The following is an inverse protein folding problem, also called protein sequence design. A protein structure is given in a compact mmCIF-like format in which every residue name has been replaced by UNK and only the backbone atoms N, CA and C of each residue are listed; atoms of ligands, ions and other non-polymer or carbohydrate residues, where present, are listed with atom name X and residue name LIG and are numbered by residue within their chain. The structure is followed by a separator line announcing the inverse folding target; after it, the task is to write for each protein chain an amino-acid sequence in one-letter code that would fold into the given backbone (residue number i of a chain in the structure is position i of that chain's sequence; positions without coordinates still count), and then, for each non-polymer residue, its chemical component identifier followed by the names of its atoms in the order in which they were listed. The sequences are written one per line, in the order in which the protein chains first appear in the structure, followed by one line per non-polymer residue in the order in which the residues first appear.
data_IF_242024955096
#
_entry.id   IF_242024955096
#
_cell.length_a   1.000
_cell.length_b   1.000
_cell.length_c   1.000
_cell.angle_alpha   90.00
_cell.angle_beta   90.00
_cell.angle_gamma   90.00
#
_symmetry.space_group_name_H-M   'P 1'
#
loop_
_entity.id
_entity.type
_entity.pdbx_description
1 polymer ?
#
# COMPACT_ATOMS: atom_id res chain seq x y z
N UNK A 1 -0.11 -30.46 5.57
CA UNK A 1 -0.47 -29.37 4.84
C UNK A 1 0.18 -28.12 5.21
N UNK A 2 0.62 -26.90 3.91
CA UNK A 2 1.33 -25.66 4.26
C UNK A 2 -0.45 -24.96 3.51
N UNK A 3 -0.56 -24.07 4.80
CA UNK A 3 -1.38 -22.97 4.81
C UNK A 3 -1.59 -22.15 3.43
N UNK A 4 -2.56 -21.82 2.72
CA UNK A 4 -2.66 -21.06 1.92
C UNK A 4 -2.91 -19.36 2.43
N UNK A 5 -1.89 -18.37 1.90
CA UNK A 5 -2.21 -17.64 2.09
C UNK A 5 -1.43 -16.07 1.00
N UNK A 6 -1.99 -15.22 1.25
CA UNK A 6 -2.74 -14.02 0.02
C UNK A 6 -1.25 -13.02 1.31
N UNK A 7 -0.61 -12.39 0.41
CA UNK A 7 0.25 -11.46 1.38
C UNK A 7 -0.10 -10.15 1.00
N UNK A 8 -0.41 -8.67 1.49
CA UNK A 8 -0.45 -7.87 1.24
C UNK A 8 0.73 -6.61 1.85
N UNK A 9 0.23 -5.71 1.14
CA UNK A 9 2.04 -4.85 0.73
C UNK A 9 1.54 -3.55 1.14
N UNK A 10 2.34 -2.78 2.47
CA UNK A 10 1.50 -1.09 2.86
C UNK A 10 2.08 -0.35 1.69
N UNK A 11 1.39 0.76 1.78
CA UNK A 11 1.44 1.83 1.09
C UNK A 11 2.67 3.01 1.78
N UNK A 12 2.69 4.33 1.38
CA UNK A 12 3.42 5.48 1.98
C UNK A 12 2.62 5.52 3.45
N UNK A 13 3.68 6.40 4.18
CA UNK A 13 3.70 6.51 5.38
C UNK A 13 3.31 5.67 7.01
N UNK A 14 3.75 4.01 6.56
CA UNK A 14 4.05 3.48 7.37
C UNK A 14 5.32 2.96 7.76
N UNK A 15 6.50 4.17 7.28
CA UNK A 15 7.91 3.66 8.30
C UNK A 15 7.96 4.99 8.96
N UNK A 16 7.57 5.13 10.19
CA UNK A 16 7.52 6.27 11.14
C UNK A 16 9.26 5.81 12.10
N UNK A 17 8.50 6.83 13.24
CA UNK A 17 10.01 7.25 14.25
C UNK A 17 10.53 5.39 14.79
N UNK A 18 9.18 4.53 14.85
CA UNK A 18 8.53 3.54 15.80
C UNK A 18 9.20 2.18 14.63
N UNK A 19 9.47 2.47 13.72
CA UNK A 19 10.36 1.86 12.77
C UNK A 19 12.23 2.10 12.45
N UNK A 20 11.98 2.52 12.87
CA UNK A 20 14.01 3.32 12.35
C UNK A 20 14.61 1.86 13.42
N UNK A 21 15.57 1.49 12.70
CA UNK A 21 16.29 0.34 12.79
C UNK A 21 15.06 -1.09 12.72
N UNK A 22 14.46 -0.78 11.75
CA UNK A 22 13.84 -2.15 12.00
C UNK A 22 13.95 -2.84 10.66
N UNK A 23 15.13 -2.75 10.18
CA UNK A 23 15.84 -3.53 8.59
C UNK A 23 17.35 -4.16 9.64
N UNK A 24 17.15 -4.07 10.96
CA UNK A 24 18.98 -4.50 11.66
C UNK A 24 18.99 -6.24 10.89
N UNK A 25 17.96 -6.67 11.28
CA UNK A 25 18.20 -8.56 10.72
C UNK A 25 18.10 -8.06 9.33
N UNK A 26 18.32 -7.54 8.35
CA UNK A 26 18.62 -7.55 7.02
C UNK A 26 20.16 -6.67 6.61
N UNK A 27 21.05 -6.23 7.33
CA UNK A 27 21.53 -5.47 6.99
C UNK A 27 23.00 -5.94 6.23
N UNK A 28 22.90 -7.12 6.39
CA UNK A 28 24.11 -8.36 5.89
C UNK A 28 22.95 -9.32 4.62
N UNK A 29 22.20 -9.07 4.26
CA UNK A 29 21.21 -9.60 3.26
C UNK A 29 21.34 -8.57 2.00
N UNK A 30 21.91 -10.08 0.90
CA UNK A 30 22.12 -9.53 -0.48
C UNK A 30 21.10 -8.15 -1.28
N UNK A 31 20.09 -8.91 -1.16
CA UNK A 31 18.79 -8.11 -1.69
C UNK A 31 19.09 -6.77 -1.24
N UNK A 32 19.08 -6.27 -0.17
CA UNK A 32 19.11 -5.10 0.73
C UNK A 32 20.33 -4.30 -0.26
N UNK A 33 21.51 -4.90 -0.05
CA UNK A 33 22.81 -4.34 -0.98
C UNK A 33 22.57 -3.84 -2.67
N UNK A 34 21.71 -4.43 -3.31
CA UNK A 34 21.27 -4.25 -4.46
C UNK A 34 20.56 -3.22 -4.05
N UNK A 35 19.71 -3.02 -3.54
CA UNK A 35 18.76 -1.54 -3.71
C UNK A 35 19.29 -0.52 -3.25
N UNK A 36 20.47 -0.35 -1.87
CA UNK A 36 21.36 0.50 -1.69
C UNK A 36 22.28 0.91 -2.55
N UNK A 37 22.76 -0.56 -3.56
CA UNK A 37 23.55 0.29 -5.08
C UNK A 37 22.59 0.91 -5.86
N UNK A 38 21.35 0.76 -6.17
CA UNK A 38 21.12 1.33 -7.02
C UNK A 38 20.86 2.71 -6.45
N UNK A 39 20.40 3.15 -5.06
CA UNK A 39 19.98 4.08 -4.48
C UNK A 39 21.26 5.46 -4.32
N UNK A 40 22.13 4.58 -4.20
CA UNK A 40 23.70 5.32 -4.50
C UNK A 40 24.26 5.89 -5.80
N UNK A 41 23.68 4.92 -7.02
CA UNK A 41 23.66 5.35 -8.27
C UNK A 41 23.09 6.66 -8.73
N UNK A 42 22.19 6.47 -7.92
CA UNK A 42 21.08 7.53 -7.79
C UNK A 42 21.44 9.04 -7.30
N UNK A 43 22.21 8.99 -6.23
CA UNK A 43 23.35 9.92 -5.67
C UNK A 43 22.10 10.25 -4.43
N UNK A 44 21.27 8.90 -4.10
CA UNK A 44 20.37 9.20 -2.38
C UNK A 44 20.87 8.51 -1.66
N UNK A 45 20.50 9.15 -0.76
CA UNK A 45 20.87 8.17 0.89
C UNK A 45 19.94 6.64 0.68
N UNK A 46 21.17 5.72 0.71
CA UNK A 46 20.91 4.60 0.77
C UNK A 46 19.98 4.20 1.96
N UNK A 47 19.36 2.45 1.76
CA UNK A 47 18.22 2.49 2.68
C UNK A 47 18.90 2.37 3.80
N UNK A 48 19.93 1.49 4.23
CA UNK A 48 21.00 1.23 5.30
C UNK A 48 21.19 2.39 6.44
N UNK A 49 21.63 3.21 5.52
CA UNK A 49 22.27 4.79 6.07
C UNK A 49 20.86 5.24 6.69
N UNK A 50 19.94 5.55 6.20
CA UNK A 50 18.46 6.18 6.40
C UNK A 50 18.06 4.82 7.87
N UNK A 51 18.13 3.69 8.02
CA UNK A 51 17.33 2.98 9.04
C UNK A 51 18.43 2.98 10.19
N UNK A 52 19.34 2.69 9.67
CA UNK A 52 20.70 2.74 11.18
C UNK A 52 21.23 4.63 11.67
N UNK A 53 20.19 5.24 11.09
CA UNK A 53 20.90 6.45 11.38
C UNK A 53 20.48 7.06 13.29
N UNK A 54 21.45 7.52 14.09
CA UNK A 54 20.91 7.44 15.36
C UNK A 54 19.89 8.32 16.35
N UNK A 55 18.94 8.62 15.08
CA UNK A 55 18.24 9.01 15.36
C UNK A 55 16.87 9.39 14.21
N UNK A 56 15.61 9.25 14.42
CA UNK A 56 14.57 9.91 13.59
C UNK A 56 14.34 11.39 13.10
N UNK A 57 14.79 11.46 12.16
CA UNK A 57 14.98 12.67 11.48
C UNK A 57 13.48 13.19 10.73
N UNK A 58 12.35 13.41 10.99
CA UNK A 58 11.34 14.04 10.17
C UNK A 58 11.18 14.24 8.45
N UNK A 59 12.39 15.38 8.53
CA UNK A 59 12.61 16.01 7.45
C UNK A 59 13.48 15.58 6.95
N UNK A 60 14.19 14.12 6.72
CA UNK A 60 15.15 13.08 5.99
C UNK A 60 14.33 11.48 5.74
N UNK A 61 13.37 11.06 6.48
CA UNK A 61 12.97 9.79 6.57
C UNK A 61 11.22 10.20 6.06
N UNK A 62 10.95 11.34 5.96
CA UNK A 62 9.88 11.75 5.49
C UNK A 62 9.55 12.02 3.91
N UNK A 63 11.14 12.36 3.19
CA UNK A 63 11.10 12.54 2.15
C UNK A 63 11.07 11.72 1.28
N UNK A 64 9.84 11.90 0.32
CA UNK A 64 9.01 11.39 -0.59
C UNK A 64 10.03 9.96 -1.06
N UNK A 65 11.83 9.72 -1.73
CA UNK A 65 12.15 9.39 -2.05
C UNK A 65 12.49 8.15 -0.85
N UNK A 66 13.13 8.85 0.01
CA UNK A 66 13.50 8.28 1.63
C UNK A 66 12.38 7.28 1.71
N UNK A 67 11.40 7.47 2.47
CA UNK A 67 10.38 6.98 2.79
C UNK A 67 9.77 5.87 1.90
N UNK A 68 9.56 6.25 0.46
CA UNK A 68 9.06 4.99 -0.14
C UNK A 68 10.03 4.11 -0.28
N UNK A 69 11.30 4.40 -0.27
CA UNK A 69 12.82 3.15 -0.41
C UNK A 69 12.40 2.60 0.92
N UNK A 70 12.24 3.18 2.03
CA UNK A 70 12.29 2.00 3.09
C UNK A 70 11.31 0.97 3.39
N UNK A 71 10.13 1.72 2.81
CA UNK A 71 8.66 0.82 2.67
C UNK A 71 8.75 -0.25 1.79
N UNK A 72 9.58 0.24 0.70
CA UNK A 72 9.93 -0.91 -0.26
C UNK A 72 10.81 -2.12 -0.10
N UNK A 73 12.21 -1.65 0.63
CA UNK A 73 12.68 -2.47 0.75
C UNK A 73 12.53 -3.41 2.24
N UNK A 74 11.71 -2.96 2.85
CA UNK A 74 11.35 -3.40 4.15
C UNK A 74 9.94 -4.43 3.75
N UNK A 75 9.13 -4.51 2.71
CA UNK A 75 8.26 -5.32 2.51
C UNK A 75 9.15 -6.35 1.57
N UNK A 76 9.89 -5.92 0.98
CA UNK A 76 10.20 -7.35 0.01
C UNK A 76 11.38 -8.00 0.47
N UNK A 77 11.90 -7.41 1.63
CA UNK A 77 13.05 -8.51 2.87
C UNK A 77 12.07 -9.28 3.59
N UNK A 78 10.76 -8.41 4.36
CA UNK A 78 10.41 -9.55 4.74
C UNK A 78 9.57 -11.04 4.05
N UNK A 79 9.28 -10.16 2.47
CA UNK A 79 8.23 -11.32 1.92
C UNK A 79 9.49 -12.22 1.35
N UNK A 80 10.63 -11.96 1.36
CA UNK A 80 11.79 -12.93 0.83
C UNK A 80 12.10 -13.90 2.15
N UNK A 81 11.40 -13.17 3.70
CA UNK A 81 12.08 -14.09 4.33
C UNK A 81 10.96 -15.56 4.98
N UNK A 82 9.24 -14.76 4.27
CA UNK A 82 8.15 -15.79 4.93
C UNK A 82 8.92 -17.21 4.88
N UNK A 83 8.54 -18.00 5.83
CA UNK A 83 8.76 -19.49 5.50
C UNK A 83 7.33 -20.18 4.44
N UNK A 84 8.43 -20.62 3.59
CA UNK A 84 7.57 -21.43 2.40
C UNK A 84 7.29 -22.37 2.49
N UNK A 85 7.96 -23.32 3.90
CA UNK A 85 7.66 -24.55 4.12
C UNK A 85 6.16 -24.31 5.04
N UNK A 86 6.04 -23.56 5.61
CA UNK A 86 4.50 -23.18 6.53
C UNK A 86 3.69 -22.80 5.19
N UNK A 87 3.68 -21.23 4.82
CA UNK A 87 2.82 -20.71 3.81
C UNK A 87 3.16 -20.97 2.32
N UNK A 88 2.12 -20.96 1.74
CA UNK A 88 1.51 -21.77 0.32
C UNK A 88 1.24 -19.88 -0.01
N UNK A 89 1.95 -18.86 -0.32
CA UNK A 89 1.74 -18.16 -1.33
C UNK A 89 0.69 -17.94 -2.28
N UNK A 90 -0.62 -17.80 -2.53
CA UNK A 90 -1.29 -17.84 -3.65
C UNK A 90 -2.05 -16.55 -4.08
N UNK A 91 -1.46 -15.54 -3.81
CA UNK A 91 -1.59 -14.19 -4.30
C UNK A 91 -0.84 -12.81 -3.65
N UNK A 92 -0.30 -12.16 -4.56
CA UNK A 92 -0.65 -10.86 -3.95
C UNK A 92 -0.82 -9.51 -4.11
N UNK A 93 -1.47 -8.31 -3.33
CA UNK A 93 -1.69 -7.57 -3.89
C UNK A 93 -1.05 -6.24 -2.26
N UNK A 94 -1.32 -4.85 -2.88
CA UNK A 94 -1.38 -3.71 -1.92
C UNK A 94 -1.96 -2.93 -2.02
N UNK A 95 -1.66 -1.75 -1.08
CA UNK A 95 -2.21 -0.47 -0.95
C UNK A 95 -1.53 0.70 -1.70
N UNK A 96 -1.77 1.45 -2.78
CA UNK A 96 -1.32 2.23 -3.09
C UNK A 96 0.42 2.41 -3.60
N UNK A 97 1.33 2.61 -3.13
CA UNK A 97 2.99 2.20 -3.71
C UNK A 97 3.13 0.84 -3.37
N UNK A 98 2.04 0.06 -2.84
CA UNK A 98 2.61 -1.07 -2.19
C UNK A 98 2.08 -2.01 -3.30
N UNK A 99 1.77 -1.29 -4.48
CA UNK A 99 1.52 -2.01 -6.01
C UNK A 99 2.87 -2.63 -6.75
N UNK A 100 3.75 -1.14 -6.18
CA UNK A 100 5.07 -1.66 -6.96
C UNK A 100 6.10 -2.40 -5.54
N UNK A 101 5.60 -2.75 -4.51
CA UNK A 101 6.01 -3.77 -4.21
C UNK A 101 5.72 -5.13 -4.13
N UNK A 102 4.64 -5.11 -4.58
CA UNK A 102 3.34 -6.44 -5.02
C UNK A 102 4.23 -6.89 -6.88
N UNK A 103 4.62 -6.00 -7.42
CA UNK A 103 5.41 -6.22 -8.26
C UNK A 103 6.80 -6.88 -8.62
N UNK A 104 7.10 -6.64 -7.54
CA UNK A 104 8.61 -7.03 -6.93
C UNK A 104 8.34 -8.52 -6.14
N UNK A 105 7.03 -8.39 -5.50
CA UNK A 105 7.54 -9.87 -4.74
C UNK A 105 6.45 -10.82 -5.41
N UNK A 106 5.78 -10.67 -6.83
CA UNK A 106 5.49 -11.26 -7.58
C UNK A 106 6.49 -11.67 -8.97
N UNK A 107 7.94 -11.16 -8.70
CA UNK A 107 9.11 -11.53 -9.66
C UNK A 107 8.70 -10.75 -11.20
N UNK A 108 7.72 -9.63 -11.22
CA UNK A 108 7.96 -8.81 -12.25
C UNK A 108 9.06 -8.06 -12.56
N UNK A 109 9.64 -7.55 -11.44
CA UNK A 109 10.58 -6.66 -11.34
C UNK A 109 11.48 -7.24 -10.62
N UNK A 110 12.90 -7.64 -10.50
CA UNK A 110 13.85 -7.70 -9.78
C UNK A 110 13.63 -6.29 -8.67
N UNK A 111 14.58 -6.26 -7.28
CA UNK A 111 14.81 -5.31 -6.43
C UNK A 111 15.60 -4.16 -6.92
N UNK A 112 16.63 -4.45 -8.14
CA UNK A 112 17.40 -3.03 -8.95
C UNK A 112 16.39 -2.41 -9.57
N UNK A 113 15.70 -3.11 -10.24
CA UNK A 113 14.64 -2.12 -11.40
C UNK A 113 13.27 -1.55 -10.63
N UNK A 114 12.73 -2.01 -9.18
CA UNK A 114 11.86 -1.80 -8.07
C UNK A 114 12.44 -0.32 -7.40
N UNK A 115 13.67 -1.07 -6.89
CA UNK A 115 14.05 0.46 -6.44
C UNK A 115 14.52 1.57 -7.15
N UNK A 116 14.59 1.30 -8.55
CA UNK A 116 15.21 2.51 -9.34
C UNK A 116 13.85 3.09 -9.72
N UNK A 117 12.78 2.20 -10.19
CA UNK A 117 11.42 3.20 -9.84
C UNK A 117 10.56 3.82 -8.84
N UNK A 118 10.64 2.38 -7.84
CA UNK A 118 10.26 3.25 -7.01
C UNK A 118 10.60 5.04 -6.33
N UNK A 119 12.19 5.06 -6.71
CA UNK A 119 12.81 6.01 -6.15
C UNK A 119 12.22 6.88 -7.24
N UNK A 120 12.15 7.19 -8.54
CA UNK A 120 11.84 7.60 -9.51
C UNK A 120 10.76 8.36 -9.58
N UNK A 121 9.65 7.71 -9.17
CA UNK A 121 8.00 7.64 -9.03
C UNK A 121 8.16 8.77 -8.00
N UNK A 122 9.40 8.29 -6.89
CA UNK A 122 8.65 9.20 -5.61
C UNK A 122 9.20 10.26 -6.37
N UNK A 123 10.49 10.41 -6.64
CA UNK A 123 11.03 11.86 -7.01
C UNK A 123 9.76 12.67 -8.19
N UNK A 124 9.33 12.29 -9.14
CA UNK A 124 8.24 12.86 -10.62
C UNK A 124 7.08 13.04 -9.67
N UNK A 125 6.31 12.67 -8.26
CA UNK A 125 5.30 12.52 -8.04
C UNK A 125 5.91 14.29 -6.69
N UNK A 126 6.99 14.61 -5.99
CA UNK A 126 7.91 15.07 -5.10
C UNK A 126 7.29 16.69 -5.29
N UNK A 127 6.86 17.12 -6.55
CA UNK A 127 6.53 18.31 -6.47
C UNK A 127 5.23 18.64 -7.03
N UNK A 128 4.43 17.37 -6.95
CA UNK A 128 2.89 17.04 -7.53
C UNK A 128 1.89 18.22 -6.68
N UNK A 129 0.89 18.98 -6.95
CA UNK A 129 0.24 19.79 -6.42
C UNK A 129 -0.79 18.87 -5.85
N UNK A 130 -1.79 19.51 -4.87
CA UNK A 130 -3.21 19.05 -4.04
C UNK A 130 -2.60 18.79 -2.99
N UNK A 131 -3.23 17.83 -2.19
CA UNK A 131 -3.19 17.40 -0.96
C UNK A 131 -4.45 16.10 -0.74
N UNK A 132 -4.09 15.14 -0.08
CA UNK A 132 -5.06 14.20 0.60
C UNK A 132 -5.50 14.24 2.08
N UNK A 133 -6.31 13.80 2.49
CA UNK A 133 -6.98 13.68 3.43
C UNK A 133 -7.74 12.60 3.88
N UNK A 134 -8.14 11.63 5.27
CA UNK A 134 -8.84 10.71 5.41
C UNK A 134 -10.04 10.88 6.26
N UNK A 135 -11.55 10.12 5.99
CA UNK A 135 -12.34 10.35 6.98
C UNK A 135 -12.74 8.66 7.08
N UNK A 136 -13.55 8.77 8.28
CA UNK A 136 -14.22 7.38 8.28
C UNK A 136 -15.29 7.10 7.73
N UNK A 137 -15.73 5.93 7.45
CA UNK A 137 -16.93 5.88 6.72
C UNK A 137 -17.77 4.87 8.10
N UNK A 138 -17.29 4.48 8.44
CA UNK A 138 -17.74 3.37 9.75
C UNK A 138 -18.32 3.84 10.96
N UNK A 139 -19.33 3.12 11.74
CA UNK A 139 -19.68 3.39 12.60
C UNK A 139 -18.68 2.99 13.81
N UNK A 140 -18.86 2.93 15.64
CA UNK A 140 -17.51 1.92 16.40
C UNK A 140 -18.03 0.31 16.19
N UNK A 141 -18.89 0.08 15.48
CA UNK A 141 -18.92 -1.38 15.46
C UNK A 141 -18.34 -1.66 13.67
N UNK A 142 -17.39 -0.71 13.13
CA UNK A 142 -17.01 -1.07 11.87
C UNK A 142 -17.99 -1.68 10.62
N UNK A 143 -19.87 -1.17 11.06
CA UNK A 143 -20.59 -0.93 9.78
C UNK A 143 -20.94 0.29 9.26
N UNK A 144 -21.22 0.51 8.18
CA UNK A 144 -21.29 0.94 7.54
C UNK A 144 -21.90 2.47 7.68
N UNK A 145 -22.02 3.45 8.09
CA UNK A 145 -22.54 4.86 8.92
C UNK A 145 -23.07 5.49 7.30
N UNK A 146 -24.65 5.52 6.83
CA UNK A 146 -25.17 6.10 5.92
C UNK A 146 -24.98 7.82 5.93
N UNK A 147 -24.92 8.36 7.03
CA UNK A 147 -25.09 9.93 7.22
C UNK A 147 -23.10 10.59 6.84
N UNK A 148 -21.95 8.90 7.15
CA UNK A 148 -20.72 9.75 7.05
C UNK A 148 -20.99 9.35 5.82
N UNK A 149 -21.27 8.27 4.84
CA UNK A 149 -21.03 8.54 3.76
C UNK A 149 -21.70 9.69 2.76
N UNK A 150 -22.60 9.95 2.99
CA UNK A 150 -23.43 10.65 2.17
C UNK A 150 -22.87 12.17 2.72
N UNK A 151 -22.39 12.76 3.54
CA UNK A 151 -21.55 13.64 3.76
C UNK A 151 -20.22 13.57 3.48
N UNK A 152 -19.27 12.50 3.03
CA UNK A 152 -18.41 12.77 1.77
C UNK A 152 -19.07 12.47 0.63
N UNK A 153 -19.99 11.96 0.13
CA UNK A 153 -20.65 12.12 -1.31
C UNK A 153 -21.04 13.08 -1.63
N UNK A 154 -21.23 14.29 -0.95
CA UNK A 154 -21.76 15.43 -0.78
C UNK A 154 -20.46 16.19 -1.27
N UNK A 155 -19.58 16.55 -0.50
CA UNK A 155 -17.81 16.88 -0.71
C UNK A 155 -17.41 16.34 -2.22
N UNK A 156 -17.36 15.33 -2.72
CA UNK A 156 -17.47 14.93 -4.06
C UNK A 156 -18.39 15.30 -5.62
N UNK A 157 -18.86 16.24 -4.80
CA UNK A 157 -19.48 17.62 -6.02
C UNK A 157 -18.42 18.50 -6.93
N UNK A 158 -17.90 18.78 -5.83
CA UNK A 158 -16.77 19.87 -5.70
C UNK A 158 -16.05 19.54 -6.96
N UNK A 159 -15.87 20.30 -8.55
CA UNK A 159 -15.14 19.82 -9.18
C UNK A 159 -13.17 19.52 -8.93
N UNK A 160 -12.60 19.88 -8.09
CA UNK A 160 -11.32 19.27 -7.69
C UNK A 160 -11.28 18.96 -6.35
N UNK A 161 -11.78 17.78 -6.33
CA UNK A 161 -12.14 17.11 -4.76
C UNK A 161 -12.18 15.61 -5.77
N UNK A 162 -11.56 14.72 -5.62
CA UNK A 162 -12.00 13.32 -5.78
C UNK A 162 -11.80 12.45 -4.85
N UNK A 163 -12.35 10.94 -5.08
CA UNK A 163 -11.79 9.85 -4.11
C UNK A 163 -10.43 9.67 -4.65
N UNK A 164 -9.71 8.88 -3.67
CA UNK A 164 -8.51 9.07 -4.52
C UNK A 164 -8.14 7.33 -3.82
N UNK A 165 -8.79 7.06 -2.35
CA UNK A 165 -8.43 5.59 -1.91
C UNK A 165 -9.68 5.41 -1.40
N UNK A 166 -10.12 4.08 -2.09
CA UNK A 166 -11.17 2.76 -0.89
C UNK A 166 -9.96 2.44 -0.46
N UNK A 167 -10.24 3.04 1.30
CA UNK A 167 -8.95 2.12 2.07
C UNK A 167 -10.00 1.47 3.28
N UNK A 168 -10.76 0.28 3.26
CA UNK A 168 -11.25 -0.57 4.22
C UNK A 168 -12.44 0.28 4.16
N UNK A 169 -12.79 0.86 5.41
CA UNK A 169 -13.99 1.70 6.07
C UNK A 169 -13.34 3.30 6.13
N UNK A 170 -12.51 3.43 5.28
CA UNK A 170 -12.28 4.59 5.18
C UNK A 170 -12.19 5.24 3.73
N UNK A 171 -12.78 6.47 3.72
CA UNK A 171 -12.27 7.27 2.29
C UNK A 171 -11.35 8.18 2.35
N UNK A 172 -10.28 8.25 1.60
CA UNK A 172 -9.25 8.75 1.01
C UNK A 172 -9.42 9.78 0.08
N UNK A 173 -9.71 11.07 0.87
CA UNK A 173 -9.89 11.96 -0.64
C UNK A 173 -8.67 13.22 -1.22
N UNK A 174 -8.46 13.53 -2.33
CA UNK A 174 -7.48 14.35 -3.10
C UNK A 174 -8.20 15.33 -3.62
N UNK A 175 -7.60 16.23 -3.35
CA UNK A 175 -8.13 17.81 -4.38
C UNK A 175 -6.79 18.91 -4.23
N UNK A 176 -7.44 19.59 -4.88
CA UNK A 176 -6.48 20.84 -5.01
C UNK A 176 -6.27 21.47 -3.49
N UNK A 177 -5.42 22.55 -2.92
CA UNK A 177 -5.27 22.37 -1.27
C UNK A 177 -6.79 22.63 -1.23
N UNK A 178 -7.43 24.14 -1.98
CA UNK A 178 -8.83 24.60 -1.80
C UNK A 178 -9.94 23.59 -1.62
N UNK A 179 -9.82 22.89 -2.67
CA UNK A 179 -10.88 21.92 -2.00
C UNK A 179 -10.66 21.11 -1.13
N UNK A 180 -9.68 20.22 -0.79
CA UNK A 180 -9.49 19.56 0.51
C UNK A 180 -9.56 20.64 1.71
N UNK A 181 -9.26 21.93 2.01
CA UNK A 181 -9.55 22.69 2.93
C UNK A 181 -11.03 23.17 3.31
N UNK A 182 -11.59 23.06 2.34
CA UNK A 182 -13.13 23.82 1.98
C UNK A 182 -13.69 22.23 2.60
N UNK A 183 -13.31 20.47 2.14
CA UNK A 183 -14.23 19.49 2.85
C UNK A 183 -13.83 18.97 3.62
N UNK A 184 -12.36 19.27 4.46
CA UNK A 184 -12.08 19.28 5.49
C UNK A 184 -13.20 19.99 6.57
N UNK A 185 -13.17 21.25 6.49
CA UNK A 185 -14.11 22.47 7.22
C UNK A 185 -15.85 22.42 7.50
N UNK A 186 -15.77 21.41 5.85
CA UNK A 186 -17.23 20.76 6.20
C UNK A 186 -17.76 19.59 6.43
N UNK A 187 -17.10 18.74 6.68
CA UNK A 187 -16.51 17.47 6.95
C UNK A 187 -17.10 17.62 8.76
N UNK A 188 -18.58 16.91 9.29
CA UNK A 188 -18.54 16.51 10.94
C UNK A 188 -17.03 16.03 11.40
N UNK A 189 -16.38 16.89 12.65
CA UNK A 189 -15.27 16.35 13.29
C UNK A 189 -15.56 15.02 13.79
N UNK A 190 -14.89 13.94 13.68
CA UNK A 190 -15.06 12.44 14.55
C UNK A 190 -13.26 12.50 15.53
N UNK A 191 -13.66 11.93 16.71
CA UNK A 191 -12.97 11.88 17.64
C UNK A 191 -10.90 12.56 17.85
N UNK A 192 -11.72 13.60 17.40
CA UNK A 192 -10.43 14.81 17.92
C UNK A 192 -9.20 14.74 16.49
N UNK A 193 -9.49 13.70 15.51
CA UNK A 193 -8.44 13.43 14.99
C UNK A 193 -9.04 13.80 13.36
N UNK A 194 -10.49 13.26 12.79
CA UNK A 194 -10.87 13.48 11.73
C UNK A 194 -11.80 14.34 11.40
N UNK A 195 -11.86 15.27 10.12
CA UNK A 195 -10.69 14.79 8.81
C UNK A 195 -9.64 14.88 9.32
N UNK A 196 -8.53 14.07 8.63
CA UNK A 196 -7.27 14.39 9.22
C UNK A 196 -6.18 14.70 7.36
N UNK A 197 -5.65 15.49 7.73
CA UNK A 197 -4.55 15.66 6.90
C UNK A 197 -3.30 14.55 6.92
N UNK A 198 -3.08 13.62 5.69
CA UNK A 198 -2.05 13.02 5.29
C UNK A 198 -0.82 14.32 4.94
N UNK A 199 -0.10 14.62 6.02
CA UNK A 199 1.42 15.54 5.83
C UNK A 199 1.95 14.79 4.89
N UNK A 200 2.04 15.74 3.91
CA UNK A 200 3.48 15.27 2.73
C UNK A 200 2.61 14.45 1.69
N UNK A 201 1.65 14.17 1.06
CA UNK A 201 1.02 13.64 0.61
C UNK A 201 0.35 14.81 -0.80
N UNK A 202 0.30 14.39 -1.71
CA UNK A 202 -0.12 15.11 -2.83
C UNK A 202 -1.06 15.02 -3.54
N UNK A 203 -1.82 15.25 -4.28
CA UNK A 203 -3.08 14.60 -4.76
C UNK A 203 -3.09 13.36 -5.45
N UNK A 204 -2.62 12.28 -4.73
CA UNK A 204 -2.39 11.24 -5.47
C UNK A 204 -3.44 10.48 -6.17
N UNK A 205 -3.64 9.24 -7.11
CA UNK A 205 -4.85 8.42 -7.26
C UNK A 205 -6.11 9.32 -7.97
N UNK A 206 -5.15 10.78 -8.59
CA UNK A 206 -6.74 11.64 -9.14
C UNK A 206 -5.79 12.15 -10.19
N UNK A 207 -6.88 13.00 -11.41
CA UNK A 207 -6.65 13.31 -12.62
C UNK A 207 -5.32 14.71 -12.29
N UNK A 208 -5.08 15.25 -10.78
CA UNK A 208 -4.05 16.10 -11.11
C UNK A 208 -2.99 15.41 -11.10
N UNK A 209 -2.59 14.05 -11.15
CA UNK A 209 -1.32 13.19 -11.00
C UNK A 209 -1.14 12.66 -12.81
N UNK A 210 -2.17 13.32 -13.61
CA UNK A 210 -2.15 12.79 -15.36
C UNK A 210 -0.72 13.29 -16.01
N UNK A 211 0.14 14.76 -14.78
CA UNK A 211 1.72 14.79 -15.68
C UNK A 211 2.80 14.12 -15.01
N UNK A 212 2.60 13.48 -14.05
CA UNK A 212 3.14 12.53 -13.70
C UNK A 212 3.64 11.01 -14.14
N UNK A 213 1.98 11.15 -14.15
CA UNK A 213 2.13 9.41 -15.05
C UNK A 213 2.44 9.60 -16.45
N UNK A 214 2.30 10.36 -17.50
CA UNK A 214 2.69 10.90 -18.88
C UNK A 214 3.90 10.79 -18.61
N UNK A 215 4.82 11.26 -17.76
CA UNK A 215 6.13 11.36 -17.09
C UNK A 215 6.77 9.92 -16.87
N UNK A 216 6.07 9.29 -16.29
CA UNK A 216 6.43 7.44 -15.82
C UNK A 216 6.25 6.93 -17.11
N UNK A 217 5.09 7.04 -17.95
CA UNK A 217 4.63 6.21 -19.24
C UNK A 217 6.11 6.40 -20.32
N UNK A 218 6.42 7.58 -20.27
CA UNK A 218 7.57 7.98 -21.31
C UNK A 218 8.65 7.33 -20.50
N UNK A 219 8.93 7.15 -19.53
CA UNK A 219 10.40 6.82 -18.76
C UNK A 219 11.16 5.45 -18.82
N UNK A 220 9.92 4.88 -18.07
CA UNK A 220 9.95 3.16 -18.09
C UNK A 220 9.11 2.62 -19.31
N UNK A 221 10.01 1.73 -20.28
CA UNK A 221 9.10 0.94 -20.78
C UNK A 221 8.31 0.10 -20.57
N UNK A 222 7.30 -1.38 -21.29
CA UNK A 222 7.03 -1.96 -20.96
C UNK A 222 8.24 -3.36 -20.78
N UNK A 223 8.75 -3.18 -21.54
CA UNK A 223 10.06 -4.17 -21.15
C UNK A 223 10.36 -4.58 -20.14
N UNK A 224 10.44 -3.41 -19.10
CA UNK A 224 10.56 -3.66 -17.61
C UNK A 224 9.90 -4.45 -16.92
N UNK A 225 8.74 -4.84 -17.21
CA UNK A 225 8.18 -5.86 -16.89
C UNK A 225 8.24 -7.47 -17.32
N UNK A 226 8.55 -7.99 -16.53
CA UNK A 226 8.61 -9.80 -16.77
C UNK A 226 7.27 -10.21 -16.28
N UNK A 227 7.03 -11.55 -16.64
CA UNK A 227 5.47 -11.97 -16.30
C UNK A 227 5.64 -12.49 -15.08
N UNK A 228 4.60 -11.82 -14.37
CA UNK A 228 3.84 -12.43 -13.43
C UNK A 228 4.28 -13.84 -12.61
N UNK A 229 5.01 -14.64 -11.47
CA UNK A 229 5.36 -15.69 -10.97
C UNK A 229 4.34 -16.04 -9.72
N UNK A 230 3.58 -14.85 -9.34
CA UNK A 230 2.81 -15.45 -8.29
C UNK A 230 0.87 -14.46 -8.77
N UNK A 231 0.19 -14.77 -8.67
CA UNK A 231 -0.99 -14.19 -9.21
C UNK A 231 -1.04 -12.27 -8.20
N UNK A 232 -1.54 -11.65 -9.17
CA UNK A 232 -1.20 -10.25 -8.23
C UNK A 232 -2.92 -9.84 -8.67
N UNK A 233 -3.54 -8.83 -7.38
CA UNK A 233 -4.39 -7.94 -7.78
C UNK A 233 -4.39 -7.00 -7.50
N UNK A 234 -4.65 -6.39 -8.40
CA UNK A 234 -4.48 -4.68 -8.35
C UNK A 234 -5.51 -3.60 -8.05
N UNK A 235 -5.59 -2.07 -7.85
CA UNK A 235 -6.40 -0.96 -6.80
C UNK A 235 -7.30 -1.51 -7.46
N UNK A 236 -7.59 -1.89 -9.60
CA UNK A 236 -9.11 -2.29 -9.70
C UNK A 236 -9.98 -3.30 -9.18
N UNK A 237 -9.18 -4.37 -8.36
CA UNK A 237 -10.02 -5.88 -8.28
C UNK A 237 -9.65 -6.34 -9.70
N UNK A 238 -8.83 -6.31 -10.84
CA UNK A 238 -8.38 -7.31 -11.82
C UNK A 238 -7.17 -7.93 -11.13
N UNK A 239 -7.22 -9.49 -11.72
CA UNK A 239 -6.18 -10.36 -11.31
C UNK A 239 -5.22 -10.34 -12.35
N UNK A 240 -3.76 -10.41 -12.53
CA UNK A 240 -3.37 -10.73 -12.87
C UNK A 240 -2.46 -12.51 -12.99
N UNK A 241 -2.45 -13.45 -13.77
CA UNK A 241 -2.39 -14.45 -13.03
C UNK A 241 -0.89 -14.52 -13.15
N UNK A 242 -0.22 -15.71 -12.87
CA UNK A 242 0.95 -16.49 -12.79
C UNK A 242 1.12 -16.83 -14.05
N UNK A 243 1.11 -16.21 -15.17
CA UNK A 243 1.17 -16.71 -16.31
C UNK A 243 1.96 -15.19 -17.04
N UNK A 244 2.10 -15.62 -18.56
CA UNK A 244 2.32 -14.86 -19.72
C UNK A 244 1.43 -13.32 -19.74
N UNK A 245 2.01 -12.37 -19.94
CA UNK A 245 0.33 -11.45 -19.34
C UNK A 245 0.91 -9.91 -20.82
N UNK A 246 0.27 -9.69 -21.24
CA UNK A 246 0.22 -8.53 -22.21
C UNK A 246 0.92 -7.40 -21.54
N UNK A 247 2.50 -7.42 -21.29
CA UNK A 247 3.52 -6.09 -20.87
C UNK A 247 3.01 -4.42 -20.93
N UNK A 248 2.28 -4.70 -21.85
CA UNK A 248 2.06 -3.04 -22.44
C UNK A 248 0.48 -2.91 -21.84
N UNK A 249 -0.35 -3.78 -21.10
CA UNK A 249 -1.51 -3.44 -20.69
C UNK A 249 -0.60 -3.34 -18.92
N UNK A 250 -0.18 -4.55 -18.32
CA UNK A 250 0.40 -3.88 -17.32
C UNK A 250 0.97 -2.62 -16.66
N UNK A 251 2.19 -2.26 -17.97
CA UNK A 251 2.45 -0.70 -17.91
C UNK A 251 1.63 -0.21 -17.60
N UNK A 252 0.86 0.08 -18.45
CA UNK A 252 -0.15 1.22 -18.80
C UNK A 252 -0.75 1.15 -17.25
N UNK A 253 -1.41 0.28 -16.58
CA UNK A 253 -2.09 0.55 -15.43
C UNK A 253 -1.06 0.84 -14.62
N UNK A 254 0.60 0.47 -14.24
CA UNK A 254 1.01 0.43 -13.64
C UNK A 254 1.65 2.42 -13.21
N UNK A 255 1.66 2.77 -14.51
CA UNK A 255 2.12 4.54 -14.58
C UNK A 255 0.97 5.42 -15.05
N UNK A 256 -0.01 5.01 -15.31
CA UNK A 256 -1.14 5.43 -16.22
C UNK A 256 -2.51 5.42 -14.88
N UNK A 257 -3.26 4.24 -15.06
CA UNK A 257 -4.53 4.10 -14.00
C UNK A 257 -4.20 4.09 -12.90
N UNK A 258 -3.34 3.33 -12.58
CA UNK A 258 -2.82 3.18 -10.58
C UNK A 258 -2.21 4.94 -10.35
N UNK A 259 -1.77 5.53 -11.00
CA UNK A 259 -0.78 6.89 -10.66
C UNK A 259 -2.70 7.83 -10.60
N UNK A 260 -3.43 8.27 -11.73
CA UNK A 260 -4.07 9.01 -11.89
C UNK A 260 -5.77 8.98 -11.83
N UNK A 261 -5.94 7.00 -11.68
CA UNK A 261 -7.32 6.94 -10.78
C UNK A 261 -7.44 6.47 -9.36
N UNK A 262 -8.52 6.81 -8.92
CA UNK A 262 -8.97 6.09 -7.73
C UNK A 262 -8.16 4.65 -7.26
N UNK A 263 -8.06 4.26 -6.58
CA UNK A 263 -7.17 3.15 -6.14
C UNK A 263 -8.18 2.63 -4.89
N UNK A 264 -8.76 1.37 -5.35
CA UNK A 264 -10.16 0.67 -4.73
C UNK A 264 -9.11 -0.53 -4.17
N UNK A 265 -8.19 -0.12 -2.87
CA UNK A 265 -7.57 -1.32 -1.58
C UNK A 265 -8.50 -2.10 -1.33
N UNK A 266 -9.37 -1.95 -0.69
CA UNK A 266 -10.67 -2.44 -0.62
C UNK A 266 -11.21 -3.71 -1.51
N UNK A 267 -11.49 -3.19 -2.58
CA UNK A 267 -11.83 -4.08 -4.02
C UNK A 267 -11.02 -5.23 -3.60
N UNK A 268 -9.77 -4.65 -3.85
CA UNK A 268 -8.39 -5.85 -4.12
C UNK A 268 -8.43 -6.86 -2.84
N UNK A 269 -8.91 -6.11 -1.70
CA UNK A 269 -8.90 -7.35 -0.81
C UNK A 269 -9.93 -8.50 -0.52
N UNK A 270 -11.06 -7.61 -0.96
CA UNK A 270 -12.14 -8.27 -1.42
C UNK A 270 -12.16 -9.32 -2.29
N UNK A 271 -11.44 -9.42 -3.88
CA UNK A 271 -11.13 -9.99 -4.44
C UNK A 271 -10.27 -11.34 -4.40
N UNK A 272 -9.05 -10.55 -3.26
CA UNK A 272 -8.09 -11.74 -2.86
C UNK A 272 -8.96 -12.63 -2.00
N UNK A 273 -9.74 -12.63 -1.39
CA UNK A 273 -9.98 -13.80 -0.13
C UNK A 273 -11.30 -14.63 -1.06
N UNK A 274 -12.00 -13.92 -2.00
CA UNK A 274 -13.22 -14.56 -2.76
C UNK A 274 -12.55 -15.42 -3.27
N UNK A 275 -11.56 -14.74 -4.38
CA UNK A 275 -10.97 -15.94 -5.74
C UNK A 275 -9.99 -16.45 -4.74
N UNK A 276 -9.41 -16.46 -4.26
CA UNK A 276 -8.19 -17.15 -3.37
C UNK A 276 -8.52 -17.90 -2.38
N UNK A 277 -9.58 -18.01 -1.40
CA UNK A 277 -10.01 -18.45 -0.16
C UNK A 277 -8.57 -18.72 0.43
N UNK A 278 -7.76 -17.83 1.14
CA UNK A 278 -6.91 -18.12 1.50
C UNK A 278 -6.64 -18.80 3.28
N UNK A 279 -5.77 -19.55 3.72
CA UNK A 279 -6.32 -19.85 5.06
C UNK A 279 -5.45 -18.57 6.08
N UNK A 280 -4.56 -17.32 5.28
CA UNK A 280 -4.44 -16.67 6.25
C UNK A 280 -3.86 -15.50 4.82
N UNK A 281 -4.43 -14.36 5.82
CA UNK A 281 -3.75 -13.06 4.93
C UNK A 281 -2.13 -12.18 5.61
N UNK A 282 -0.89 -12.68 5.48
CA UNK A 282 0.16 -11.34 5.90
C UNK A 282 0.15 -10.38 5.43
N UNK A 283 0.77 -9.71 6.06
CA UNK A 283 0.81 -8.48 6.08
C UNK A 283 2.06 -7.78 6.24
N UNK A 284 2.65 -7.38 5.36
CA UNK A 284 4.32 -6.81 5.39
C UNK A 284 4.10 -5.43 5.99
N UNK A 285 5.31 -5.39 6.68
CA UNK A 285 5.84 -4.09 7.11
C UNK A 285 6.50 -2.98 6.05
N UNK A 286 7.05 -2.08 6.32
CA UNK A 286 6.70 -1.32 7.81
C UNK A 286 5.44 -1.12 8.50
N UNK A 287 5.42 -0.98 9.56
CA UNK A 287 4.53 -1.10 10.50
C UNK A 287 3.14 -1.39 10.31
N UNK A 288 2.21 -1.43 11.18
CA UNK A 288 0.87 -2.08 11.40
C UNK A 288 -0.62 -1.65 10.67
N UNK A 289 -0.73 -0.58 9.96
CA UNK A 289 -1.31 0.24 9.32
C UNK A 289 -2.68 -0.57 8.54
N UNK A 290 -2.10 -1.90 8.26
CA UNK A 290 -3.26 -2.29 7.22
C UNK A 290 -4.35 -3.17 7.63
N UNK A 291 -4.04 -3.57 8.83
CA UNK A 291 -4.84 -4.90 10.28
C UNK A 291 -6.48 -3.95 9.89
N UNK A 292 -6.68 -3.22 10.38
CA UNK A 292 -8.09 -2.02 10.62
C UNK A 292 -8.07 -2.26 9.02
N UNK A 293 -7.64 -1.61 7.63
CA UNK A 293 -8.44 -1.54 6.54
C UNK A 293 -8.72 -2.82 6.24
N UNK A 294 -7.94 -3.72 6.59
CA UNK A 294 -8.50 -5.22 5.66
C UNK A 294 -9.46 -5.96 6.18
N UNK A 295 -9.81 -5.92 8.08
CA UNK A 295 -10.68 -6.42 8.85
C UNK A 295 -12.00 -5.65 8.20
N UNK A 296 -12.05 -4.39 8.19
CA UNK A 296 -13.19 -4.16 7.45
C UNK A 296 -13.28 -4.35 6.55
N UNK A 297 -12.66 -4.31 5.21
CA UNK A 297 -12.85 -4.91 4.49
C UNK A 297 -13.64 -5.92 4.11
N UNK A 298 -13.39 -7.22 5.18
CA UNK A 298 -13.67 -8.67 5.63
C UNK A 298 -15.25 -8.41 5.67
N UNK A 299 -15.77 -7.57 6.98
CA UNK A 299 -16.47 -7.14 7.57
C UNK A 299 -17.50 -6.61 6.60
N UNK A 300 -17.36 -6.24 5.61
CA UNK A 300 -18.16 -5.46 4.45
C UNK A 300 -19.03 -6.40 4.06
N UNK A 301 -18.31 -7.53 3.48
CA UNK A 301 -18.42 -8.46 2.69
C UNK A 301 -18.97 -9.65 3.72
N UNK A 302 -18.98 -9.93 4.41
CA UNK A 302 -19.49 -11.07 5.86
C UNK A 302 -18.74 -11.80 5.52
N UNK A 303 -17.41 -11.64 5.24
CA UNK A 303 -16.01 -13.15 4.94
C UNK A 303 -16.11 -13.85 6.16
N UNK A 304 -16.35 -15.09 6.09
CA UNK A 304 -16.39 -16.34 7.06
C UNK A 304 -17.06 -15.93 8.21
N UNK A 305 -17.98 -15.32 8.06
CA UNK A 305 -19.50 -14.52 8.58
C UNK A 305 -19.04 -13.51 9.89
N UNK A 306 -18.00 -12.91 9.49
CA UNK A 306 -17.68 -11.32 10.32
C UNK A 306 -18.63 -10.29 9.89
N UNK A 307 -19.39 -9.73 10.95
CA UNK A 307 -19.86 -8.88 10.74
C UNK A 307 -19.94 -7.51 11.53
N UNK A 308 -19.17 -7.69 12.45
CA UNK A 308 -18.74 -6.98 13.65
C UNK A 308 -17.01 -6.61 13.65
N UNK A 309 -16.67 -5.66 14.66
CA UNK A 309 -15.61 -5.49 14.98
C UNK A 309 -14.99 -7.11 15.68
N UNK A 310 -16.15 -6.97 16.73
CA UNK A 310 -16.20 -7.95 17.71
C UNK A 310 -15.82 -9.24 17.13
N UNK A 311 -16.68 -9.27 16.06
CA UNK A 311 -16.63 -10.70 14.96
C UNK A 311 -14.72 -10.98 14.45
N UNK A 312 -14.65 -10.13 14.56
CA UNK A 312 -12.70 -10.42 14.09
C UNK A 312 -12.01 -9.89 14.95
N UNK A 313 -12.11 -9.23 16.13
CA UNK A 313 -11.25 -9.32 17.07
C UNK A 313 -11.12 -11.04 17.94
N UNK A 314 -12.25 -11.34 18.14
CA UNK A 314 -12.30 -12.79 18.80
C UNK A 314 -11.69 -13.82 17.59
N UNK A 315 -11.98 -13.75 16.31
CA UNK A 315 -11.09 -14.56 15.68
C UNK A 315 -9.36 -14.29 15.52
N UNK A 316 -9.44 -13.06 15.49
CA UNK A 316 -8.02 -12.59 16.04
C UNK A 316 -7.25 -13.23 17.12
N UNK A 317 -7.90 -13.58 18.18
CA UNK A 317 -7.54 -13.76 19.67
C UNK A 317 -7.93 -15.05 19.81
N UNK A 318 -8.14 -16.16 18.43
CA UNK A 318 -8.65 -17.21 18.43
C UNK A 318 -6.72 -18.01 18.44
N UNK A 319 -7.18 -19.83 18.52
CA UNK A 319 -5.29 -20.39 18.20
C UNK A 319 -4.96 -20.06 16.25
N UNK A 320 -6.36 -19.72 15.68
CA UNK A 320 -5.84 -19.46 14.57
C UNK A 320 -6.00 -18.23 13.65
N UNK A 321 -5.66 -16.98 14.33
CA UNK A 321 -5.61 -15.95 13.55
C UNK A 321 -6.14 -15.69 12.04
N UNK A 322 -6.50 -15.05 11.86
CA UNK A 322 -6.42 -14.84 10.03
C UNK A 322 -6.02 -13.74 9.31
N UNK A 323 -5.41 -12.70 10.15
CA UNK A 323 -4.40 -12.07 9.30
C UNK A 323 -3.06 -12.20 10.44
N UNK A 324 -2.28 -12.03 9.84
CA UNK A 324 -0.42 -12.16 10.78
C UNK A 324 0.34 -11.08 10.18
N UNK A 325 0.89 -10.71 10.86
CA UNK A 325 2.34 -9.86 10.66
C UNK A 325 3.13 -10.81 9.92
N UNK A 326 4.22 -9.94 9.11
CA UNK A 326 4.93 -10.98 8.35
C UNK A 326 6.32 -11.60 9.33
N UNK A 327 6.62 -10.65 10.21
CA UNK A 327 7.47 -11.04 11.82
C UNK A 327 7.40 -12.34 11.86
N UNK A 328 5.86 -12.17 12.41
CA UNK A 328 5.66 -13.62 12.87
C UNK A 328 5.57 -15.42 11.39
N UNK A 329 5.95 -14.67 10.49
CA UNK A 329 5.89 -15.59 9.49
C UNK A 329 7.23 -16.23 8.74
N UNK A 330 7.93 -15.42 9.95
CA UNK A 330 9.66 -15.57 9.35
C UNK A 330 9.96 -17.18 9.87
N UNK A 331 11.06 -17.82 8.01
CA UNK A 331 11.54 -18.96 8.71
C UNK A 331 12.30 -18.90 9.77
N UNK A 332 12.47 -19.56 11.04
CA UNK A 332 13.23 -19.84 12.28
C UNK A 332 14.56 -20.35 11.30
N UNK A 333 15.60 -19.52 11.64
CA UNK A 333 17.26 -19.81 11.98
C UNK A 333 17.46 -20.78 12.80
#
# INVERSE_FOLDING_TARGET
MKKTAVVLCPGRGTYQKTELGSLAAYYQNPLLGQIDGVRKALGLATVSELDQAERYLHALHQLPSNNAALIYAAGLLQFQGIDRDEYDIVAVSGNSMGWYTTLSCAGVWDAEIGSEIVSGMASLTATAAGQQFIYPLLDEQWRVDPDKVAAVAKQLEMPDLFNSIQYGGYAVLAGSNAAVQTAMAALPPLDQRFPLLLQGHAAFHSPLMQEASTQALARWQAEVFANPQLPMIDGEGRIWPAAPVQKSALHHYTFGTQVSACYDFKKAVQVAVREFAPDRVILLGPGQNLGGAVAQSLIEIGWQGLHSKQDFTDLQQSAEPFLLEASDCQRRS
#
